data_IF_471961137997
#
_entry.id   IF_471961137997
#
_cell.length_a   1.000
_cell.length_b   1.000
_cell.length_c   1.000
_cell.angle_alpha   90.00
_cell.angle_beta   90.00
_cell.angle_gamma   90.00
#
_symmetry.space_group_name_H-M   'P 1'
#
loop_
_entity.id
_entity.type
_entity.pdbx_description
1 polymer ?
#
# COMPACT_ATOMS: atom_id res chain seq x y z
N UNK A 1 -21.06 4.21 -20.17
CA UNK A 1 -19.83 4.56 -20.27
C UNK A 1 -19.30 3.75 -18.96
N UNK A 2 -19.17 2.96 -18.45
CA UNK A 2 -18.48 3.08 -16.74
C UNK A 2 -17.35 3.68 -16.68
N UNK A 3 -17.53 4.42 -16.13
CA UNK A 3 -16.08 5.45 -15.90
C UNK A 3 -14.88 4.64 -15.02
N UNK A 4 -13.75 4.29 -15.79
CA UNK A 4 -12.98 3.03 -15.08
C UNK A 4 -12.12 4.12 -14.20
N UNK A 5 -11.65 4.20 -12.91
CA UNK A 5 -11.19 5.30 -12.45
C UNK A 5 -9.60 4.62 -12.03
N UNK A 6 -8.66 4.87 -12.17
CA UNK A 6 -7.17 4.44 -11.56
C UNK A 6 -6.86 5.60 -10.42
N UNK A 7 -6.49 5.53 -9.63
CA UNK A 7 -5.84 5.71 -8.18
C UNK A 7 -4.51 5.74 -7.96
N UNK A 8 -4.08 6.83 -8.05
CA UNK A 8 -2.41 6.54 -7.69
C UNK A 8 -1.75 7.11 -6.62
N UNK A 9 -0.85 6.38 -5.61
CA UNK A 9 -0.90 6.89 -4.60
C UNK A 9 0.80 6.52 -4.34
N UNK A 10 1.59 7.81 -3.75
CA UNK A 10 3.09 7.55 -3.67
C UNK A 10 2.82 7.70 -1.61
N UNK A 11 1.90 7.44 -1.23
CA UNK A 11 1.78 7.46 0.32
C UNK A 11 2.65 8.63 0.83
N UNK A 12 3.63 8.29 1.85
CA UNK A 12 4.00 10.05 2.26
C UNK A 12 5.35 9.83 1.51
N UNK A 13 6.19 8.99 0.88
CA UNK A 13 7.31 8.67 -0.13
C UNK A 13 7.45 10.07 -1.43
N UNK A 14 8.21 9.91 -1.36
CA UNK A 14 8.66 10.67 -3.01
C UNK A 14 8.60 9.65 -4.11
N UNK A 15 7.94 9.30 -4.91
CA UNK A 15 8.37 8.50 -6.37
C UNK A 15 7.99 9.28 -7.93
N UNK A 16 8.21 10.12 -8.35
CA UNK A 16 8.51 11.27 -9.22
C UNK A 16 8.42 10.21 -10.38
N UNK A 17 9.32 9.16 -10.61
CA UNK A 17 8.98 8.26 -11.86
C UNK A 17 7.60 7.79 -12.26
N UNK A 18 7.23 6.81 -10.80
CA UNK A 18 5.83 6.65 -10.74
C UNK A 18 5.02 7.59 -11.31
N UNK A 19 4.78 9.01 -10.92
CA UNK A 19 4.03 9.76 -11.44
C UNK A 19 4.24 10.38 -12.37
N UNK A 20 5.52 10.38 -13.14
CA UNK A 20 5.56 10.50 -14.32
C UNK A 20 5.12 9.24 -15.46
N UNK A 21 5.95 8.35 -14.98
CA UNK A 21 4.83 7.41 -15.98
C UNK A 21 3.67 7.31 -16.17
N UNK A 22 2.82 7.31 -15.24
CA UNK A 22 1.23 7.32 -15.05
C UNK A 22 0.48 8.68 -15.84
N UNK A 23 1.04 9.93 -15.44
CA UNK A 23 0.96 11.48 -16.35
C UNK A 23 0.89 10.70 -17.84
N UNK A 24 2.00 10.04 -18.51
CA UNK A 24 2.83 9.74 -19.76
C UNK A 24 1.68 8.58 -20.33
N UNK A 25 1.15 7.39 -19.39
CA UNK A 25 0.35 6.70 -19.89
C UNK A 25 -1.58 6.89 -20.21
N UNK A 26 -1.60 7.74 -19.30
CA UNK A 26 -3.03 8.54 -18.74
C UNK A 26 -3.85 8.76 -20.06
N UNK A 27 -3.55 9.50 -21.42
CA UNK A 27 -3.88 9.69 -21.88
C UNK A 27 -4.54 8.17 -23.21
N UNK A 28 -3.60 7.46 -22.96
CA UNK A 28 -3.48 6.10 -23.63
C UNK A 28 -3.94 5.16 -22.81
N UNK A 29 -5.01 5.35 -21.34
CA UNK A 29 -5.58 4.26 -21.03
C UNK A 29 -7.15 4.19 -20.88
N UNK A 30 -7.14 5.71 -21.67
CA UNK A 30 -8.90 5.96 -21.85
C UNK A 30 -9.32 6.07 -20.58
N UNK A 31 -8.98 6.26 -19.63
CA UNK A 31 -9.61 6.29 -18.09
C UNK A 31 -9.10 7.88 -17.02
N UNK A 32 -10.01 7.93 -16.17
CA UNK A 32 -9.79 8.68 -15.23
C UNK A 32 -8.66 8.18 -14.58
N UNK A 33 -7.73 9.16 -14.32
CA UNK A 33 -6.10 9.17 -13.33
C UNK A 33 -6.40 10.17 -12.53
N UNK A 34 -6.38 9.64 -11.27
CA UNK A 34 -6.27 11.14 -10.01
C UNK A 34 -5.27 10.18 -9.26
N UNK A 35 -3.86 11.55 -8.93
CA UNK A 35 -2.78 10.63 -8.38
C UNK A 35 -1.95 12.08 -7.18
N UNK A 36 -2.47 10.99 -6.30
CA UNK A 36 -1.57 11.40 -5.14
C UNK A 36 -0.13 11.64 -5.29
N UNK A 37 0.90 12.71 -4.87
CA UNK A 37 2.07 12.87 -5.35
C UNK A 37 3.22 13.14 -4.15
N UNK A 38 2.39 13.19 -3.33
CA UNK A 38 2.88 13.82 -2.06
C UNK A 38 3.85 15.39 -2.55
N UNK A 39 5.16 14.91 -1.76
CA UNK A 39 6.33 15.73 -1.77
C UNK A 39 6.88 15.94 -3.15
N UNK A 40 7.03 15.21 -4.75
CA UNK A 40 7.39 15.17 -5.56
C UNK A 40 7.45 16.85 -6.38
N UNK A 41 8.25 16.83 -6.94
CA UNK A 41 8.61 17.90 -7.50
C UNK A 41 7.50 17.98 -9.11
N UNK A 42 7.50 17.13 -9.61
CA UNK A 42 6.66 17.04 -10.89
C UNK A 42 5.21 17.31 -10.68
N UNK A 43 4.34 17.60 -11.24
CA UNK A 43 2.86 18.10 -11.66
C UNK A 43 2.66 17.49 -12.54
N UNK A 44 1.40 16.73 -12.73
CA UNK A 44 1.12 15.99 -14.01
C UNK A 44 0.23 16.57 -14.63
N UNK A 45 0.27 16.36 -15.67
CA UNK A 45 -0.70 17.18 -17.22
C UNK A 45 -2.10 16.30 -17.50
N UNK A 46 -1.59 15.32 -17.28
CA UNK A 46 -3.15 14.32 -18.34
C UNK A 46 -3.76 14.03 -17.15
N UNK A 47 -3.97 13.90 -15.68
CA UNK A 47 -4.68 13.47 -14.67
C UNK A 47 -4.53 15.07 -13.66
N UNK A 48 -5.96 14.26 -13.09
CA UNK A 48 -5.97 15.59 -11.71
C UNK A 48 -5.13 14.91 -10.68
N UNK A 49 -4.85 15.32 -9.67
CA UNK A 49 -3.80 15.38 -8.88
C UNK A 49 -3.77 16.50 -7.76
N UNK A 50 -3.21 15.71 -6.29
CA UNK A 50 -3.07 16.21 -5.22
C UNK A 50 -1.77 15.90 -4.59
N UNK A 51 -1.38 16.33 -3.70
CA UNK A 51 -0.15 16.60 -2.57
C UNK A 51 -0.96 15.57 -1.53
N UNK A 52 -1.37 15.97 -1.01
CA UNK A 52 -1.92 15.29 0.37
C UNK A 52 -3.48 15.63 1.31
N UNK A 53 -4.18 14.73 1.69
CA UNK A 53 -5.57 15.12 2.06
C UNK A 53 -5.49 14.49 3.06
N UNK A 54 -6.88 14.94 4.01
CA UNK A 54 -6.61 14.21 5.28
C UNK A 54 -7.21 12.81 5.90
N UNK A 55 -7.57 12.40 4.28
CA UNK A 55 -8.22 10.80 3.97
C UNK A 55 -8.04 10.79 2.85
N UNK A 56 -7.02 9.51 2.36
CA UNK A 56 -7.59 8.59 0.62
C UNK A 56 -8.63 7.83 0.68
N UNK A 57 -9.35 7.69 1.67
CA UNK A 57 -10.34 6.73 1.82
C UNK A 57 -11.50 7.32 0.60
N UNK A 58 -11.94 8.39 0.57
CA UNK A 58 -12.55 8.61 -0.52
C UNK A 58 -12.38 7.90 -1.88
N UNK A 59 -10.70 8.47 -1.78
CA UNK A 59 -9.87 7.77 -3.04
C UNK A 59 -10.12 6.78 -3.36
N UNK A 60 -9.84 5.90 -2.28
CA UNK A 60 -9.74 4.33 -2.01
C UNK A 60 -11.27 3.57 -2.64
N UNK A 61 -12.36 4.69 -2.44
CA UNK A 61 -13.87 3.95 -2.36
C UNK A 61 -13.92 3.99 -4.70
N UNK A 62 -13.50 5.54 -4.74
CA UNK A 62 -13.96 5.53 -6.18
C UNK A 62 -13.00 4.86 -7.50
N UNK A 63 -11.98 4.63 -6.75
CA UNK A 63 -11.02 3.35 -7.46
C UNK A 63 -11.35 2.30 -7.66
N UNK A 64 -11.66 1.64 -9.48
CA UNK A 64 -11.57 0.57 -9.64
C UNK A 64 -10.53 -0.48 -9.83
N UNK A 65 -9.26 0.49 -9.63
CA UNK A 65 -7.67 -0.36 -9.94
C UNK A 65 -7.14 0.90 -8.85
N UNK A 66 -5.81 0.26 -8.17
CA UNK A 66 -4.98 1.56 -7.47
C UNK A 66 -3.29 0.82 -8.03
N UNK A 67 -2.83 2.09 -7.93
CA UNK A 67 -1.17 2.07 -8.34
C UNK A 67 -0.94 2.37 -7.69
N UNK A 68 0.15 1.91 -6.57
CA UNK A 68 1.00 2.63 -5.79
C UNK A 68 2.18 1.62 -5.34
N UNK A 69 3.06 2.79 -4.47
CA UNK A 69 4.48 2.07 -4.05
C UNK A 69 4.48 1.10 -3.15
N UNK A 70 5.36 0.17 -3.22
CA UNK A 70 5.59 -0.88 -2.30
C UNK A 70 5.18 -1.01 -0.71
N UNK A 71 4.60 0.38 0.04
CA UNK A 71 4.78 0.33 1.32
C UNK A 71 3.68 -0.51 1.64
N UNK A 72 4.41 -1.36 2.54
CA UNK A 72 3.20 -2.41 3.85
C UNK A 72 1.44 -1.85 4.26
N UNK A 73 2.27 -0.37 4.80
CA UNK A 73 0.71 0.44 5.34
C UNK A 73 -0.19 0.57 4.18
N UNK A 74 0.10 0.57 2.58
CA UNK A 74 -0.88 0.89 1.79
C UNK A 74 -0.94 0.00 1.39
N UNK A 75 -0.46 -1.28 1.66
CA UNK A 75 -0.83 -2.71 0.68
C UNK A 75 -2.00 -3.05 1.63
N UNK A 76 -1.82 -2.93 2.97
CA UNK A 76 -2.80 -3.82 3.78
C UNK A 76 -4.19 -2.54 3.19
N UNK A 77 -4.24 -1.33 4.01
CA UNK A 77 -5.14 -0.54 3.87
C UNK A 77 -5.98 -0.70 1.98
N UNK A 78 -5.33 -0.92 0.94
CA UNK A 78 -5.91 -0.87 -0.10
C UNK A 78 -6.57 -2.57 -0.20
N UNK A 79 -5.34 -3.53 0.39
CA UNK A 79 -6.19 -5.48 0.00
C UNK A 79 -7.40 -5.37 1.29
N UNK A 80 -7.46 -4.55 1.95
CA UNK A 80 -8.55 -5.05 3.12
C UNK A 80 -9.90 -4.11 2.73
N UNK A 81 -9.99 -3.23 1.95
CA UNK A 81 -10.80 -2.31 1.04
C UNK A 81 -11.77 -3.55 -0.14
N UNK A 82 -10.30 -4.94 -0.46
CA UNK A 82 -10.68 -5.13 -1.58
C UNK A 82 -10.70 -4.97 -2.94
N UNK A 83 -10.02 -3.99 -3.33
CA UNK A 83 -9.63 -3.27 -4.42
C UNK A 83 -8.49 -3.97 -5.37
N UNK A 84 -8.86 -3.55 -6.13
CA UNK A 84 -7.18 -4.12 -7.18
C UNK A 84 -6.14 -3.31 -7.05
N UNK A 85 -4.74 -4.30 -6.86
CA UNK A 85 -3.88 -3.34 -6.38
C UNK A 85 -2.95 -3.39 -7.38
N UNK A 86 -1.88 -2.51 -8.38
CA UNK A 86 -0.71 -2.69 -8.63
C UNK A 86 0.22 -2.37 -7.87
N UNK A 87 1.23 -2.97 -7.19
CA UNK A 87 2.61 -2.66 -6.29
C UNK A 87 3.52 -2.12 -7.38
N UNK A 88 4.24 -0.89 -7.25
CA UNK A 88 5.58 -0.61 -8.17
C UNK A 88 6.61 -0.36 -6.97
N UNK A 89 7.61 -0.79 -6.95
CA UNK A 89 8.69 -0.31 -6.15
C UNK A 89 9.49 0.53 -6.57
N UNK A 90 9.89 1.42 -5.86
CA UNK A 90 11.24 2.45 -5.18
C UNK A 90 12.22 2.21 -5.34
N UNK A 91 12.97 1.62 -6.60
CA UNK A 91 14.32 1.32 -6.35
C UNK A 91 15.21 2.26 -5.62
N UNK A 92 15.13 3.09 -5.27
CA UNK A 92 15.74 3.86 -3.77
C UNK A 92 15.64 4.02 -2.83
N UNK A 93 14.71 3.12 -2.64
CA UNK A 93 13.67 3.02 -0.74
C UNK A 93 13.72 1.73 -0.99
N UNK A 94 13.71 0.90 -1.64
CA UNK A 94 13.34 -0.71 -1.80
C UNK A 94 14.24 -1.58 -0.33
N UNK A 95 14.21 -1.98 -0.01
CA UNK A 95 15.18 -3.26 0.62
C UNK A 95 14.78 -4.41 0.69
N UNK A 96 15.68 -5.46 0.99
CA UNK A 96 15.46 -6.99 0.73
C UNK A 96 14.14 -7.26 1.65
N UNK A 97 13.44 -6.55 2.56
CA UNK A 97 12.24 -6.72 3.21
C UNK A 97 10.79 -6.98 2.45
N UNK A 98 11.07 -5.50 1.88
CA UNK A 98 9.89 -4.99 0.94
C UNK A 98 9.58 -5.93 -0.49
N UNK A 99 11.19 -6.53 -1.20
CA UNK A 99 10.96 -7.25 -2.20
C UNK A 99 10.05 -8.59 -1.57
N UNK A 100 10.81 -9.40 -0.91
CA UNK A 100 10.08 -10.57 0.45
C UNK A 100 8.91 -10.38 0.55
N UNK A 101 8.27 -9.36 0.97
CA UNK A 101 7.10 -8.93 1.28
C UNK A 101 5.83 -9.15 -0.05
N UNK A 102 6.10 -8.33 -1.11
CA UNK A 102 5.92 -8.28 -2.43
C UNK A 102 5.72 -9.71 -3.40
N UNK A 103 6.51 -10.57 -2.98
CA UNK A 103 6.84 -11.62 -3.69
C UNK A 103 5.54 -12.34 -2.94
N UNK A 104 5.78 -12.98 -1.59
CA UNK A 104 4.72 -13.58 -1.00
C UNK A 104 3.33 -13.23 -1.16
N UNK A 105 2.58 -11.88 -0.88
CA UNK A 105 1.69 -10.88 -1.89
C UNK A 105 1.18 -11.28 -2.93
N UNK A 106 2.46 -11.30 -4.51
CA UNK A 106 2.10 -11.30 -5.32
C UNK A 106 1.79 -13.19 -5.61
N UNK A 107 2.39 -13.92 -5.20
CA UNK A 107 2.60 -15.43 -5.12
C UNK A 107 1.29 -16.10 -4.80
N UNK A 108 0.80 -15.13 -3.48
CA UNK A 108 -0.68 -15.15 -3.07
C UNK A 108 -1.96 -14.84 -3.85
N UNK A 109 -1.96 -14.30 -5.11
CA UNK A 109 -2.35 -13.26 -5.79
C UNK A 109 -3.46 -12.49 -5.28
N UNK A 110 -2.70 -11.62 -4.04
CA UNK A 110 -3.25 -10.65 -3.71
C UNK A 110 -3.03 -9.37 -4.23
N UNK A 111 -2.03 -9.08 -5.10
CA UNK A 111 -1.51 -8.13 -5.98
C UNK A 111 -1.02 -8.12 -7.10
N UNK A 112 -0.87 -7.08 -7.64
CA UNK A 112 0.21 -7.35 -9.14
C UNK A 112 1.66 -6.88 -8.74
N UNK A 113 2.24 -7.38 -8.81
CA UNK A 113 3.60 -7.23 -8.61
C UNK A 113 4.12 -6.48 -9.79
N UNK A 114 4.41 -5.11 -10.62
CA UNK A 114 4.92 -4.44 -11.46
C UNK A 114 6.62 -4.11 -11.08
N UNK A 115 7.19 -4.81 -11.73
CA UNK A 115 9.00 -5.04 -11.26
C UNK A 115 9.88 -3.45 -11.72
N UNK A 116 9.35 -3.25 -13.40
CA UNK A 116 9.66 -2.08 -13.73
C UNK A 116 8.52 -1.71 -14.43
N UNK A 117 8.37 -0.34 -14.57
CA UNK A 117 8.03 0.57 -14.87
C UNK A 117 7.26 1.47 -16.39
N UNK A 118 8.71 0.67 -17.23
CA UNK A 118 8.01 0.32 -18.73
C UNK A 118 7.13 -1.12 -18.60
N UNK A 119 6.76 -1.48 -18.29
CA UNK A 119 5.87 -2.26 -17.90
C UNK A 119 4.66 -2.39 -17.29
N UNK A 120 4.13 -1.05 -17.23
CA UNK A 120 3.42 -0.46 -16.17
C UNK A 120 1.84 -0.72 -16.77
N UNK A 121 2.00 -0.36 -18.19
CA UNK A 121 0.74 -0.28 -18.96
C UNK A 121 0.18 -1.57 -18.72
N UNK A 122 0.91 -2.85 -19.27
CA UNK A 122 0.67 -4.26 -19.38
C UNK A 122 0.39 -4.63 -18.10
N UNK A 123 1.30 -4.19 -17.41
CA UNK A 123 0.65 -4.48 -15.54
C UNK A 123 -0.74 -3.97 -15.29
N UNK A 124 -1.23 -2.54 -15.66
CA UNK A 124 -2.74 -2.52 -15.28
C UNK A 124 -3.89 -3.16 -16.04
N UNK A 125 -2.76 -3.61 -17.43
CA UNK A 125 -4.25 -4.16 -18.26
C UNK A 125 -4.38 -5.25 -17.40
N UNK A 126 -3.07 -6.30 -17.39
CA UNK A 126 -3.03 -7.82 -16.66
C UNK A 126 -4.39 -7.31 -15.43
N UNK A 127 -3.68 -6.34 -14.71
CA UNK A 127 -4.46 -6.63 -12.91
C UNK A 127 -5.93 -5.91 -13.48
N UNK A 128 -6.65 -5.75 -14.82
CA UNK A 128 -8.08 -5.31 -14.69
C UNK A 128 -8.82 -6.47 -14.74
N UNK A 129 -8.04 -7.34 -15.54
CA UNK A 129 -8.60 -8.96 -16.18
C UNK A 129 -8.39 -9.86 -14.88
N UNK A 130 -7.70 -9.88 -13.93
CA UNK A 130 -7.27 -10.72 -12.90
C UNK A 130 -8.30 -10.62 -11.83
N UNK A 131 -9.07 -11.97 -11.20
CA UNK A 131 -9.73 -11.46 -9.95
C UNK A 131 -8.77 -12.23 -9.24
N UNK A 132 -8.18 -11.52 -8.05
CA UNK A 132 -7.45 -11.45 -6.98
C UNK A 132 -8.13 -12.56 -5.78
N UNK A 133 -7.01 -12.74 -5.22
CA UNK A 133 -7.69 -13.32 -3.78
C UNK A 133 -7.88 -12.82 -2.65
N UNK A 134 -9.36 -12.55 -2.37
CA UNK A 134 -9.50 -11.88 -1.39
C UNK A 134 -8.71 -12.08 0.49
N UNK A 135 -8.27 -11.19 0.04
CA UNK A 135 -7.17 -10.77 1.47
C UNK A 135 -8.24 -10.07 2.81
N UNK A 136 -7.85 -11.37 4.08
CA UNK A 136 -8.16 -10.85 5.42
C UNK A 136 -6.53 -10.75 6.35
N UNK A 137 -6.88 -9.74 7.20
CA UNK A 137 -6.08 -9.17 7.58
C UNK A 137 -5.16 -10.67 8.57
N UNK A 138 -4.18 -11.00 9.32
CA UNK A 138 -3.93 -11.70 10.53
C UNK A 138 -5.04 -10.92 11.69
N UNK A 139 -5.39 -11.69 12.40
CA UNK A 139 -6.03 -11.30 14.00
C UNK A 139 -4.87 -10.93 14.63
N UNK A 140 -4.59 -9.67 15.05
CA UNK A 140 -3.52 -9.28 15.97
C UNK A 140 -3.82 -9.06 17.40
N UNK A 141 -2.76 -10.09 17.51
CA UNK A 141 -2.80 -10.50 18.97
C UNK A 141 -1.98 -10.08 20.08
N UNK A 142 -1.59 -8.47 19.77
CA UNK A 142 -0.20 -8.05 20.02
C UNK A 142 -0.33 -7.14 21.92
N UNK A 143 -2.19 -6.82 21.22
CA UNK A 143 -2.87 -6.60 22.81
C UNK A 143 -2.80 -7.43 23.77
N UNK A 144 -3.03 -8.71 23.48
CA UNK A 144 -2.29 -9.91 24.12
C UNK A 144 -1.61 -10.46 24.87
N UNK A 145 -0.44 -10.15 24.00
CA UNK A 145 1.11 -10.12 24.22
C UNK A 145 1.58 -9.04 25.48
N UNK A 146 1.22 -7.89 24.85
CA UNK A 146 1.40 -6.93 25.94
C UNK A 146 0.92 -6.98 27.54
N UNK A 147 -0.58 -7.68 27.36
CA UNK A 147 -0.90 -7.79 28.83
C UNK A 147 -0.38 -8.60 29.66
N UNK A 148 -0.14 -9.57 28.71
CA UNK A 148 0.70 -10.81 29.15
C UNK A 148 2.47 -10.42 29.55
N UNK A 149 3.22 -9.61 29.32
CA UNK A 149 3.71 -8.97 29.59
C UNK A 149 3.92 -8.44 31.04
N UNK A 150 3.11 -7.20 30.83
CA UNK A 150 2.81 -6.49 31.50
C UNK A 150 2.57 -7.08 33.25
N UNK A 151 1.66 -8.08 33.08
CA UNK A 151 1.36 -8.72 34.20
C UNK A 151 2.33 -10.04 34.91
N UNK A 152 3.13 -10.38 33.56
CA UNK A 152 4.40 -10.88 34.04
C UNK A 152 5.41 -9.95 35.16
N UNK A 153 5.59 -8.93 34.84
CA UNK A 153 6.79 -7.71 35.43
C UNK A 153 5.41 -7.50 36.75
N UNK A 154 4.21 -7.50 36.83
CA UNK A 154 3.77 -7.11 38.23
C UNK A 154 4.47 -8.40 39.05
N UNK A 155 4.19 -9.52 38.61
CA UNK A 155 4.15 -10.56 39.25
C UNK A 155 6.18 -11.03 40.30
N UNK A 156 6.87 -9.93 39.66
CA UNK A 156 8.29 -10.31 39.62
C UNK A 156 8.76 -8.79 41.05
N UNK A 157 7.68 -8.34 40.85
CA UNK A 157 8.25 -6.89 41.67
C UNK A 157 7.32 -7.41 42.77
N UNK A 158 6.66 -8.12 43.37
CA UNK A 158 5.80 -8.41 44.50
C UNK A 158 6.65 -9.82 45.01
N UNK A 159 7.60 -10.39 44.66
CA UNK A 159 8.70 -11.30 44.80
C UNK A 159 9.93 -10.51 45.67
N UNK A 160 10.64 -9.26 44.96
CA UNK A 160 10.95 -8.64 45.32
C UNK A 160 10.66 -7.90 46.49
N UNK A 161 9.28 -7.49 46.62
CA UNK A 161 9.04 -7.23 47.95
C UNK A 161 8.45 -7.77 49.39
N UNK A 162 8.08 -8.94 49.03
CA UNK A 162 8.45 -10.19 50.26
C UNK A 162 9.71 -10.25 50.46
N UNK A 163 10.63 -10.77 49.93
CA UNK A 163 12.29 -10.88 49.98
C UNK A 163 13.12 -9.62 51.20
N UNK A 164 12.29 -8.54 51.21
CA UNK A 164 13.17 -7.03 51.93
C UNK A 164 12.28 -6.92 53.27
N UNK A 165 11.50 -7.85 53.64
CA UNK A 165 10.44 -7.79 55.03
C UNK A 165 11.01 -9.32 55.79
N UNK A 166 12.13 -9.90 55.56
CA UNK A 166 12.55 -11.25 56.22
C UNK A 166 13.61 -10.73 57.14
#
# INVERSE_FOLDING_TARGET
MEHYVIFVTVGSTKFTDLIQRMDELAPSLGDEVVMQIGNGPYEPKNGRFFRYAPSLDPYYAQADLIVAHGGLGTIVEVLERGKKLVCVVNPTTMDLHQEHLLRIFAQKNYLFWCKDLEHLATAIDQARKTQFAHYQSPECHIHEVIRDYLEGLGRHDGLRRAQQRG
#
